data_IF_316057815055
#
_entry.id   IF_316057815055
#
_cell.length_a   1.000
_cell.length_b   1.000
_cell.length_c   1.000
_cell.angle_alpha   90.00
_cell.angle_beta   90.00
_cell.angle_gamma   90.00
#
_symmetry.space_group_name_H-M   'P 1'
#
loop_
_entity.id
_entity.type
_entity.pdbx_description
1 polymer ?
#
# COMPACT_ATOMS: atom_id res chain seq x y z
N UNK A 1 18.97 -12.04 11.25
CA UNK A 1 19.39 -10.66 10.74
C UNK A 1 18.98 -10.36 9.21
N UNK A 2 20.52 -11.00 8.50
CA UNK A 2 20.32 -10.60 7.08
C UNK A 2 19.22 -10.92 6.26
N UNK A 3 18.97 -12.59 6.54
CA UNK A 3 17.29 -12.74 5.61
C UNK A 3 15.60 -11.55 5.94
N UNK A 4 15.89 -11.37 7.56
CA UNK A 4 14.95 -10.49 7.69
C UNK A 4 15.47 -8.83 6.93
N UNK A 5 16.40 -8.37 6.95
CA UNK A 5 16.64 -7.20 6.47
C UNK A 5 16.67 -7.24 4.79
N UNK A 6 16.79 -8.66 4.08
CA UNK A 6 16.01 -8.82 2.92
C UNK A 6 14.73 -8.32 2.51
N UNK A 7 14.29 -9.29 3.32
CA UNK A 7 12.61 -9.58 3.26
C UNK A 7 11.95 -8.14 3.75
N UNK A 8 12.70 -7.32 4.17
CA UNK A 8 12.13 -5.67 4.68
C UNK A 8 12.66 -5.46 3.80
N UNK A 9 13.46 -5.23 2.89
CA UNK A 9 14.05 -4.40 1.58
C UNK A 9 13.27 -4.86 0.33
N UNK A 10 12.75 -6.18 0.26
CA UNK A 10 11.95 -6.56 -0.57
C UNK A 10 10.51 -6.49 -0.33
N UNK A 11 9.76 -6.10 0.66
CA UNK A 11 8.48 -5.90 0.69
C UNK A 11 8.43 -4.07 0.54
N UNK A 12 9.52 -3.71 1.45
CA UNK A 12 9.24 -2.12 0.52
C UNK A 12 9.13 -1.60 -0.78
N UNK A 13 10.44 -2.22 -1.29
CA UNK A 13 10.51 -2.07 -2.96
C UNK A 13 9.16 -2.44 -3.44
N UNK A 14 8.46 -3.49 -3.09
CA UNK A 14 7.23 -3.96 -3.79
C UNK A 14 6.08 -3.44 -3.75
N UNK A 15 6.20 -2.44 -2.44
CA UNK A 15 5.37 -1.41 -1.59
C UNK A 15 5.23 -0.29 -2.50
N UNK A 16 6.20 0.37 -2.40
CA UNK A 16 7.14 1.48 -2.94
C UNK A 16 6.31 1.28 -4.84
N UNK A 17 7.30 0.39 -5.17
CA UNK A 17 6.49 0.05 -6.67
C UNK A 17 4.97 0.42 -7.21
N UNK A 18 3.79 -0.48 -6.07
CA UNK A 18 2.68 -0.52 -5.91
C UNK A 18 1.93 0.55 -5.81
N UNK A 19 2.48 1.67 -5.16
CA UNK A 19 2.17 3.05 -4.72
C UNK A 19 2.22 3.80 -6.01
N UNK A 20 3.52 3.53 -6.73
CA UNK A 20 3.71 4.30 -8.09
C UNK A 20 3.00 3.72 -9.14
N UNK A 21 2.67 2.10 -8.78
CA UNK A 21 2.01 2.26 -9.96
C UNK A 21 0.52 2.77 -10.11
N UNK A 22 -0.21 2.41 -9.20
CA UNK A 22 -1.88 2.98 -8.49
C UNK A 22 -1.35 4.17 -8.59
N UNK A 23 -0.61 5.28 -8.36
CA UNK A 23 -0.15 6.79 -8.50
C UNK A 23 -0.07 6.68 -10.24
N UNK A 24 0.14 6.39 -11.01
CA UNK A 24 0.56 6.41 -12.30
C UNK A 24 -1.02 6.14 -13.25
N UNK A 25 -1.58 4.59 -12.79
CA UNK A 25 -3.06 4.31 -13.07
C UNK A 25 -3.48 5.90 -12.97
N UNK A 26 -3.64 6.22 -11.82
CA UNK A 26 -4.83 7.77 -11.23
C UNK A 26 -4.37 8.94 -12.42
N UNK A 27 -3.34 8.59 -13.11
CA UNK A 27 -2.80 9.99 -13.20
C UNK A 27 -3.16 9.49 -14.79
N UNK A 28 -3.47 8.66 -15.09
CA UNK A 28 -3.98 7.89 -16.84
C UNK A 28 -5.12 8.39 -16.57
N UNK A 29 -5.64 8.03 -15.87
CA UNK A 29 -7.29 8.40 -15.67
C UNK A 29 -7.74 9.62 -15.41
N UNK A 30 -6.43 10.59 -15.25
CA UNK A 30 -7.08 12.02 -14.75
C UNK A 30 -6.54 13.13 -16.20
N UNK A 31 -5.38 12.20 -16.84
CA UNK A 31 -5.12 12.49 -18.20
C UNK A 31 -6.36 12.32 -19.54
N UNK A 32 -6.91 11.77 -19.59
CA UNK A 32 -7.90 10.89 -20.48
C UNK A 32 -8.97 11.68 -20.00
N UNK A 33 -9.67 11.78 -18.34
CA UNK A 33 -10.53 12.42 -18.50
C UNK A 33 -10.29 14.38 -18.50
N UNK A 34 -9.19 14.80 -18.71
CA UNK A 34 -9.20 16.25 -18.80
C UNK A 34 -8.60 16.22 -20.22
N UNK A 35 -8.93 15.32 -21.00
CA UNK A 35 -8.21 15.62 -22.70
C UNK A 35 -6.70 15.92 -22.84
N UNK A 36 -5.99 15.81 -21.82
CA UNK A 36 -4.05 15.86 -21.61
C UNK A 36 -4.07 17.06 -21.15
N UNK A 37 -5.04 17.55 -20.32
CA UNK A 37 -4.87 19.07 -19.91
C UNK A 37 -4.62 18.47 -18.42
N UNK A 38 -3.26 18.65 -17.74
CA UNK A 38 -3.01 18.16 -17.02
C UNK A 38 -1.79 19.28 -16.39
N UNK A 39 -1.99 20.31 -15.24
CA UNK A 39 -1.45 21.67 -15.01
C UNK A 39 -1.23 21.21 -13.51
N UNK A 40 0.11 20.87 -13.16
CA UNK A 40 0.29 21.11 -11.77
C UNK A 40 1.28 21.79 -11.58
N UNK A 41 1.59 22.64 -10.77
CA UNK A 41 2.11 23.99 -10.04
C UNK A 41 2.72 23.59 -8.73
N UNK A 42 3.65 24.81 -8.20
CA UNK A 42 4.81 24.13 -6.77
C UNK A 42 5.13 23.23 -6.43
N UNK A 43 5.29 22.19 -7.53
CA UNK A 43 6.34 21.26 -7.35
C UNK A 43 5.42 20.13 -6.89
N UNK A 44 4.26 19.98 -7.03
CA UNK A 44 3.00 19.12 -6.95
C UNK A 44 2.93 17.79 -7.09
N UNK A 45 4.04 17.76 -8.27
CA UNK A 45 4.46 16.29 -8.50
C UNK A 45 5.15 15.82 -8.17
N UNK A 46 6.24 16.62 -8.00
CA UNK A 46 7.82 16.13 -7.22
C UNK A 46 6.86 15.30 -5.29
N UNK A 47 6.01 16.54 -5.19
CA UNK A 47 5.45 16.19 -3.92
C UNK A 47 4.38 15.10 -3.57
N UNK A 48 3.71 14.68 -4.56
CA UNK A 48 3.38 13.39 -5.01
C UNK A 48 4.11 12.04 -5.34
N UNK A 49 4.81 12.37 -5.69
CA UNK A 49 5.91 11.39 -6.02
C UNK A 49 6.16 10.92 -4.75
N UNK A 50 7.12 11.83 -4.20
CA UNK A 50 7.89 11.72 -2.53
C UNK A 50 6.28 10.88 -1.56
N UNK A 51 4.99 11.61 -1.99
CA UNK A 51 4.36 11.18 -0.83
C UNK A 51 3.91 9.33 -1.15
N UNK A 52 4.33 8.75 -2.77
CA UNK A 52 4.13 7.31 -3.16
C UNK A 52 5.37 6.49 -2.37
N UNK A 53 6.60 7.57 -2.00
CA UNK A 53 7.59 7.01 -0.93
C UNK A 53 6.83 6.13 -0.37
N UNK A 54 6.43 7.50 0.81
CA UNK A 54 6.53 7.69 2.15
C UNK A 54 5.01 6.47 2.30
N UNK A 55 3.86 6.03 1.60
CA UNK A 55 3.25 5.09 1.17
C UNK A 55 3.12 3.79 1.74
N UNK A 56 4.64 3.89 0.37
CA UNK A 56 4.74 2.78 0.49
C UNK A 56 5.76 1.94 1.03
N UNK A 57 6.78 2.80 2.09
CA UNK A 57 7.55 3.07 3.54
C UNK A 57 5.95 2.51 4.33
N UNK A 58 5.20 3.31 4.21
CA UNK A 58 4.25 3.58 5.80
C UNK A 58 3.81 1.81 5.48
N UNK A 59 3.37 1.46 4.85
CA UNK A 59 3.05 -0.14 4.13
C UNK A 59 4.30 -1.63 4.18
N UNK A 60 5.14 -1.29 3.58
CA UNK A 60 6.40 -1.87 3.44
C UNK A 60 6.70 -2.65 4.62
N UNK A 61 6.98 -1.55 5.24
CA UNK A 61 7.81 -1.82 6.33
C UNK A 61 7.13 -2.53 7.63
N UNK A 62 5.63 -2.07 8.11
CA UNK A 62 5.37 -2.96 9.11
C UNK A 62 5.09 -4.33 8.51
N UNK A 63 5.05 -4.44 7.02
CA UNK A 63 4.60 -6.13 7.40
C UNK A 63 5.42 -6.97 7.79
N UNK A 64 6.90 -6.34 8.32
CA UNK A 64 7.86 -7.42 9.37
C UNK A 64 7.07 -8.13 10.21
N UNK A 65 6.07 -7.31 10.95
CA UNK A 65 4.92 -7.79 11.69
C UNK A 65 4.57 -9.53 11.61
N UNK A 66 4.46 -9.85 10.01
CA UNK A 66 4.10 -11.08 9.63
C UNK A 66 5.26 -12.33 10.35
N UNK A 67 6.36 -11.77 10.42
CA UNK A 67 6.85 -13.03 10.80
C UNK A 67 7.52 -13.30 12.10
N UNK A 68 6.51 -12.25 13.26
CA UNK A 68 6.68 -12.65 14.54
C UNK A 68 5.40 -13.71 14.83
N UNK A 69 6.03 -14.75 14.75
CA UNK A 69 4.95 -15.97 14.89
C UNK A 69 4.56 -15.71 16.46
N UNK A 70 4.67 -15.20 17.62
CA UNK A 70 4.24 -14.58 18.94
C UNK A 70 2.62 -14.44 18.50
N UNK A 71 2.37 -13.73 18.05
CA UNK A 71 1.62 -12.46 17.27
C UNK A 71 0.42 -13.58 16.43
N UNK A 72 -0.73 -13.30 17.22
CA UNK A 72 -1.85 -13.75 16.27
C UNK A 72 -2.40 -12.90 15.08
N UNK A 73 -2.91 -13.76 13.74
CA UNK A 73 -3.24 -12.92 12.61
C UNK A 73 -3.91 -11.77 12.70
N UNK A 74 -4.76 -11.65 13.26
CA UNK A 74 -5.30 -10.33 13.53
C UNK A 74 -5.05 -8.93 14.13
N UNK A 75 -3.84 -9.19 14.83
CA UNK A 75 -3.08 -8.58 15.51
C UNK A 75 -2.12 -8.19 14.25
N UNK A 76 -1.33 -9.17 13.89
CA UNK A 76 -0.48 -8.72 13.00
C UNK A 76 -1.24 -7.64 11.48
N UNK A 77 -2.15 -8.08 11.24
CA UNK A 77 -3.13 -7.44 10.32
C UNK A 77 -3.12 -5.93 11.24
N UNK A 78 -3.88 -5.44 11.85
CA UNK A 78 -3.98 -4.64 13.03
C UNK A 78 -2.53 -3.61 12.90
N UNK A 79 -1.77 -3.90 13.43
CA UNK A 79 -0.96 -3.36 13.29
C UNK A 79 -0.25 -2.95 11.85
N UNK A 80 0.01 -3.71 11.22
CA UNK A 80 0.29 -3.47 9.55
C UNK A 80 -0.45 -2.96 9.09
N UNK A 81 -2.06 -2.69 9.09
CA UNK A 81 -2.73 -2.13 8.27
C UNK A 81 -2.80 -0.53 9.31
N UNK A 82 -3.14 -0.93 10.42
CA UNK A 82 -3.15 0.73 11.07
C UNK A 82 -1.74 1.31 10.83
N UNK A 83 -0.74 0.77 10.66
CA UNK A 83 0.76 1.98 10.44
C UNK A 83 -0.09 2.46 8.76
N UNK A 84 0.07 1.88 8.44
CA UNK A 84 -0.03 1.88 6.64
C UNK A 84 -1.20 2.69 6.46
N UNK A 85 -2.60 2.70 6.92
CA UNK A 85 -3.78 3.91 6.90
C UNK A 85 -3.09 5.21 7.49
N UNK A 86 -2.58 5.24 8.80
CA UNK A 86 -2.36 6.19 8.97
C UNK A 86 -1.44 7.15 8.22
N UNK A 87 -0.51 6.55 7.92
CA UNK A 87 1.10 7.17 6.69
C UNK A 87 -0.17 7.78 5.38
N UNK A 88 -0.59 6.66 5.27
CA UNK A 88 -1.44 7.19 3.85
C UNK A 88 -2.26 8.20 4.41
N UNK A 89 -2.95 8.36 5.24
CA UNK A 89 -4.26 9.45 5.58
C UNK A 89 -3.56 10.47 5.39
N UNK A 90 -2.16 11.04 6.73
CA UNK A 90 -1.08 12.57 6.31
C UNK A 90 -0.60 12.29 5.46
N UNK A 91 -0.18 11.67 4.43
CA UNK A 91 0.44 11.92 3.12
C UNK A 91 -0.37 12.39 2.11
N UNK A 92 -1.50 11.77 1.89
CA UNK A 92 -2.45 12.13 1.31
C UNK A 92 -3.02 14.17 1.82
N UNK A 93 -3.01 14.14 2.56
CA UNK A 93 -3.80 15.51 3.05
C UNK A 93 -2.32 16.35 2.71
N UNK A 94 -1.07 16.06 2.89
CA UNK A 94 0.13 16.35 3.28
C UNK A 94 0.41 17.17 1.68
N UNK A 95 -0.21 16.36 0.51
CA UNK A 95 0.31 16.17 -0.85
C UNK A 95 -1.42 16.96 -1.32
N UNK A 96 -2.42 17.46 -0.66
CA UNK A 96 -3.23 17.76 -0.87
C UNK A 96 -4.66 16.87 -2.14
N UNK A 97 -4.55 15.57 -1.85
CA UNK A 97 -5.33 14.78 -2.26
C UNK A 97 -6.59 15.06 -1.16
N UNK A 98 -6.57 14.64 -0.10
CA UNK A 98 -7.42 15.17 0.92
C UNK A 98 -7.64 16.86 1.62
N UNK A 99 -8.16 17.56 1.07
CA UNK A 99 -8.27 18.50 2.09
C UNK A 99 -8.43 19.98 1.14
N UNK A 100 -7.84 20.66 0.30
CA UNK A 100 -7.93 22.10 -0.32
C UNK A 100 -9.56 22.04 -0.95
N UNK A 101 -10.57 21.33 -1.05
CA UNK A 101 -11.76 21.54 -1.45
C UNK A 101 -12.99 20.88 -1.39
N UNK A 102 -12.53 19.12 -0.58
CA UNK A 102 -13.49 18.20 -0.21
C UNK A 102 -14.44 18.69 0.62
N UNK A 103 -15.97 18.22 0.60
CA UNK A 103 -16.59 18.48 1.84
C UNK A 103 -16.37 17.09 2.98
N UNK A 104 -16.68 17.06 4.15
CA UNK A 104 -16.94 15.93 4.86
C UNK A 104 -17.16 14.92 4.33
N UNK A 105 -18.29 14.82 3.68
CA UNK A 105 -18.75 13.87 2.95
C UNK A 105 -17.70 13.00 1.91
N UNK A 106 -17.39 13.90 0.94
CA UNK A 106 -16.13 13.69 0.03
C UNK A 106 -14.88 12.92 0.68
N UNK A 107 -14.66 13.55 1.71
CA UNK A 107 -13.30 13.10 2.30
C UNK A 107 -13.62 11.81 3.21
N UNK A 108 -15.03 11.56 3.83
CA UNK A 108 -15.37 10.34 4.29
C UNK A 108 -15.62 9.01 3.08
N UNK A 109 -15.70 9.29 1.72
CA UNK A 109 -15.59 8.76 0.82
C UNK A 109 -14.36 8.09 0.15
N UNK A 110 -13.77 9.28 0.16
CA UNK A 110 -12.23 8.87 -0.09
C UNK A 110 -11.28 8.17 0.41
N UNK A 111 -11.49 8.06 1.90
CA UNK A 111 -10.97 7.40 2.87
C UNK A 111 -11.26 5.87 3.29
N UNK A 112 -12.69 5.91 3.00
CA UNK A 112 -13.81 4.24 2.99
C UNK A 112 -13.26 3.64 1.29
N UNK A 113 -12.63 4.85 0.58
CA UNK A 113 -11.92 3.85 -0.90
C UNK A 113 -10.44 3.54 -0.78
N UNK A 114 -9.79 4.03 0.36
CA UNK A 114 -8.33 4.16 0.63
C UNK A 114 -8.48 2.36 1.47
N UNK A 115 -9.55 2.62 2.19
CA UNK A 115 -9.66 1.49 2.93
C UNK A 115 -9.24 -0.19 2.36
N UNK A 116 -11.03 0.20 1.80
CA UNK A 116 -11.32 -0.90 0.47
C UNK A 116 -10.09 -1.07 -0.51
N UNK A 117 -9.21 -0.56 -1.08
CA UNK A 117 -8.15 -0.74 -1.79
C UNK A 117 -7.15 -1.53 -0.80
N UNK A 118 -6.97 -1.00 0.38
CA UNK A 118 -5.74 -1.63 0.81
C UNK A 118 -6.05 -3.05 1.09
N UNK A 119 -7.07 -3.23 1.57
CA UNK A 119 -7.61 -4.20 2.13
C UNK A 119 -8.09 -5.76 1.13
N UNK A 120 -8.02 -4.82 -0.48
CA UNK A 120 -8.16 -5.56 -1.30
C UNK A 120 -7.00 -6.05 -1.98
N UNK A 121 -6.05 -5.29 -1.83
CA UNK A 121 -4.27 -5.66 -2.12
C UNK A 121 -4.04 -6.28 -1.04
N UNK A 122 -4.25 -6.06 0.29
CA UNK A 122 -3.44 -7.59 1.16
C UNK A 122 -4.15 -8.50 0.68
N UNK A 123 -5.91 -8.60 0.76
CA UNK A 123 -6.42 -10.15 0.50
C UNK A 123 -5.73 -10.97 -0.42
N UNK A 124 -5.59 -9.96 -1.84
CA UNK A 124 -4.56 -10.78 -2.61
C UNK A 124 -3.16 -11.63 -2.39
N UNK A 125 -2.77 -10.66 -1.87
CA UNK A 125 -1.42 -11.29 -1.20
C UNK A 125 -1.14 -12.45 -0.27
N UNK A 126 -2.59 -11.78 1.14
CA UNK A 126 -2.79 -13.52 1.83
C UNK A 126 -3.02 -14.59 0.78
N UNK A 127 -3.80 -14.69 0.02
CA UNK A 127 -4.73 -15.22 -1.21
C UNK A 127 -3.00 -16.29 -1.80
N UNK A 128 -2.25 -15.68 -2.59
CA UNK A 128 -0.82 -15.79 -2.98
C UNK A 128 0.22 -16.38 -2.44
N UNK A 129 -0.07 -15.76 -0.68
CA UNK A 129 1.01 -16.73 0.00
C UNK A 129 0.73 -17.74 0.19
N UNK A 130 -0.75 -17.97 0.84
CA UNK A 130 -1.28 -19.00 1.32
C UNK A 130 -1.55 -20.41 0.27
N UNK A 131 -1.24 -20.02 -1.23
CA UNK A 131 -1.69 -20.96 -1.77
C UNK A 131 -0.08 -21.44 -2.06
N UNK A 132 0.55 -20.90 -2.20
CA UNK A 132 2.23 -21.34 -2.08
C UNK A 132 2.46 -21.84 -1.14
N UNK A 133 2.56 -21.12 0.42
CA UNK A 133 2.89 -22.32 1.36
C UNK A 133 2.48 -23.76 0.92
N UNK A 134 0.81 -23.85 0.85
CA UNK A 134 0.12 -24.95 0.39
C UNK A 134 0.52 -25.90 -0.81
N UNK A 135 1.20 -25.48 -2.02
CA UNK A 135 1.81 -25.94 -2.88
C UNK A 135 3.33 -26.50 -2.18
N UNK A 136 4.03 -26.12 -1.23
CA UNK A 136 5.49 -26.24 -0.65
C UNK A 136 5.20 -27.37 -0.01
N UNK A 137 3.91 -27.55 1.27
CA UNK A 137 4.10 -28.34 2.13
C UNK A 137 3.11 -30.03 1.06
N UNK A 138 2.59 -29.85 0.12
CA UNK A 138 2.08 -30.65 -1.04
C UNK A 138 3.32 -31.78 -0.99
N UNK A 139 4.07 -30.51 -1.46
CA UNK A 139 5.65 -31.11 -2.51
C UNK A 139 6.39 -32.11 -0.98
N UNK A 140 6.55 -31.47 0.11
CA UNK A 140 7.46 -32.09 0.98
C UNK A 140 6.73 -33.50 1.34
N UNK A 141 5.09 -33.47 1.38
CA UNK A 141 4.78 -34.11 1.58
C UNK A 141 4.77 -35.72 0.47
N UNK A 142 4.81 -35.01 -0.66
CA UNK A 142 5.22 -35.90 -1.96
C UNK A 142 6.52 -36.51 -2.09
N UNK A 143 7.38 -36.04 -1.26
CA UNK A 143 8.85 -36.79 -1.42
C UNK A 143 9.20 -37.58 0.10
N UNK A 144 7.92 -37.94 0.71
CA UNK A 144 8.03 -38.65 1.88
C UNK A 144 7.58 -40.03 1.21
#
# INVERSE_FOLDING_TARGET
MKELCKELIRSTVISIGMAMAIFCIVGIVFDVKYAGNFSLENYQFTKMVIGCVLIGLGFGVPSIVYHKDTLPMPIRVIIHMGIGLVVYTIVAYSVGWIGSSASIGEGIIIGLIQVAVAFVIWFLFMRYYKQEAKKMNDKIQAMK
#
